data_IF_759614261082
#
_entry.id   IF_759614261082
#
_cell.length_a   1.000
_cell.length_b   1.000
_cell.length_c   1.000
_cell.angle_alpha   90.00
_cell.angle_beta   90.00
_cell.angle_gamma   90.00
#
_symmetry.space_group_name_H-M   'P 1'
#
loop_
_entity.id
_entity.type
_entity.pdbx_description
1 polymer ?
#
# COMPACT_ATOMS: atom_id res chain seq x y z
N UNK A 1 -10.26 18.43 -15.92
CA UNK A 1 -8.87 17.77 -14.98
C UNK A 1 -8.58 19.09 -14.39
N UNK A 2 -9.18 20.84 -14.18
CA UNK A 2 -9.07 21.55 -13.02
C UNK A 2 -9.29 21.16 -11.90
N UNK A 3 -10.52 20.36 -11.27
CA UNK A 3 -11.19 19.98 -9.96
C UNK A 3 -10.37 19.28 -8.88
N UNK A 4 -9.21 19.08 -9.41
CA UNK A 4 -8.42 18.09 -8.42
C UNK A 4 -6.97 19.00 -8.30
N UNK A 5 -6.80 20.42 -9.20
CA UNK A 5 -5.50 21.37 -8.66
C UNK A 5 -6.70 22.50 -7.55
N UNK A 6 -7.89 22.11 -7.35
CA UNK A 6 -8.39 22.57 -6.42
C UNK A 6 -8.55 21.98 -5.20
N UNK A 7 -7.92 20.50 -5.02
CA UNK A 7 -8.19 20.10 -3.34
C UNK A 7 -7.20 20.83 -3.04
N UNK A 8 -6.79 21.13 -1.99
CA UNK A 8 -5.97 22.19 -0.82
C UNK A 8 -5.33 21.23 -0.31
N UNK A 9 -6.08 20.12 0.33
CA UNK A 9 -5.61 19.10 1.47
C UNK A 9 -5.43 17.93 0.92
N UNK A 10 -4.68 17.21 1.50
CA UNK A 10 -5.22 15.34 1.19
C UNK A 10 -5.81 15.16 1.69
N UNK A 11 -6.58 15.36 2.81
CA UNK A 11 -7.69 15.12 3.61
C UNK A 11 -9.03 15.08 2.59
N UNK A 12 -8.75 16.11 1.33
CA UNK A 12 -9.89 16.00 0.63
C UNK A 12 -9.96 14.87 -0.46
N UNK A 13 -8.71 14.89 -0.67
CA UNK A 13 -7.84 14.11 -2.03
C UNK A 13 -8.58 12.21 -1.48
N UNK A 14 -8.62 12.59 -0.15
CA UNK A 14 -9.09 10.98 0.32
C UNK A 14 -9.85 10.97 0.08
N UNK A 15 -10.80 11.75 0.64
CA UNK A 15 -12.33 11.56 0.72
C UNK A 15 -13.21 11.63 -0.34
N UNK A 16 -12.38 12.38 -1.30
CA UNK A 16 -12.94 11.88 -2.83
C UNK A 16 -12.72 11.18 -3.50
N UNK A 17 -11.27 10.43 -3.24
CA UNK A 17 -11.22 9.03 -3.51
C UNK A 17 -12.11 7.90 -2.92
N UNK A 18 -12.29 7.75 -2.07
CA UNK A 18 -13.10 6.81 -0.87
C UNK A 18 -14.71 7.03 -1.25
N UNK A 19 -14.94 8.32 -1.92
CA UNK A 19 -16.75 8.68 -1.87
C UNK A 19 -17.18 7.12 -2.25
N UNK A 20 -17.99 6.41 -1.95
CA UNK A 20 -18.86 4.99 -2.40
C UNK A 20 -20.39 5.87 -1.68
N UNK A 21 -20.99 6.02 -2.39
CA UNK A 21 -22.95 6.58 -2.28
C UNK A 21 -23.26 5.28 -1.75
N UNK A 22 -23.02 4.57 -2.05
CA UNK A 22 -23.99 2.98 -1.83
C UNK A 22 -23.31 2.08 -0.48
N UNK A 23 -22.41 2.61 0.07
CA UNK A 23 -22.31 2.53 1.91
C UNK A 23 -23.64 2.04 2.65
N UNK A 24 -24.00 1.30 2.92
CA UNK A 24 -25.14 0.95 3.89
C UNK A 24 -23.95 1.23 5.50
N UNK A 25 -24.61 1.90 6.51
CA UNK A 25 -24.22 2.31 7.80
C UNK A 25 -23.64 1.24 8.41
N UNK A 26 -23.71 0.24 8.27
CA UNK A 26 -23.70 -0.97 8.80
C UNK A 26 -22.17 -2.01 8.66
N UNK A 27 -21.18 -1.40 7.85
CA UNK A 27 -19.96 -2.41 7.87
C UNK A 27 -18.92 -2.14 8.94
N UNK A 28 -18.51 -2.63 9.79
CA UNK A 28 -18.05 -2.87 11.36
C UNK A 28 -16.67 -1.67 10.83
N UNK A 29 -16.56 -1.03 12.19
CA UNK A 29 -15.31 0.26 12.22
C UNK A 29 -13.43 -0.57 12.29
N UNK A 30 -13.50 -2.13 12.02
CA UNK A 30 -12.44 -2.20 12.03
C UNK A 30 -11.87 -2.50 10.75
N UNK A 31 -12.30 -2.56 9.59
CA UNK A 31 -12.71 -2.80 8.45
C UNK A 31 -12.22 -1.38 7.08
N UNK A 32 -12.92 -0.30 8.13
CA UNK A 32 -12.99 0.83 7.26
C UNK A 32 -11.76 2.02 7.77
N UNK A 33 -11.12 1.24 8.83
CA UNK A 33 -9.73 1.78 8.88
C UNK A 33 -8.38 1.57 8.51
N UNK A 34 -8.65 0.17 7.68
CA UNK A 34 -7.47 -0.48 7.13
C UNK A 34 -7.16 -0.46 5.57
N UNK A 35 -8.69 0.42 5.10
CA UNK A 35 -7.92 0.05 3.69
C UNK A 35 -8.95 1.90 3.47
N UNK A 36 -8.13 2.94 2.79
CA UNK A 36 -8.63 3.97 1.47
C UNK A 36 -8.87 2.62 0.48
N UNK A 37 -10.11 2.65 0.52
CA UNK A 37 -10.25 1.46 -1.02
C UNK A 37 -10.50 2.43 -2.19
N UNK A 38 -9.68 3.12 -2.25
CA UNK A 38 -9.70 3.95 -3.40
C UNK A 38 -10.25 3.49 -4.51
N UNK A 39 -11.76 3.66 -4.37
CA UNK A 39 -12.95 3.12 -5.18
C UNK A 39 -12.72 3.64 -6.43
N UNK A 40 -12.64 4.84 -6.60
CA UNK A 40 -13.08 6.04 -7.41
C UNK A 40 -11.51 5.68 -8.23
N UNK A 41 -10.41 5.43 -7.80
CA UNK A 41 -9.14 5.50 -8.32
C UNK A 41 -8.82 3.94 -9.16
N UNK A 42 -9.67 3.12 -8.38
CA UNK A 42 -9.90 1.95 -9.08
C UNK A 42 -10.83 1.72 -10.49
N UNK A 43 -12.33 2.44 -10.28
CA UNK A 43 -12.70 2.80 -11.08
C UNK A 43 -11.75 3.75 -12.40
N UNK A 44 -11.11 5.04 -12.13
CA UNK A 44 -10.34 5.70 -13.01
C UNK A 44 -9.34 4.28 -13.75
N UNK A 45 -8.67 3.64 -12.76
CA UNK A 45 -7.86 2.81 -13.34
C UNK A 45 -8.64 2.08 -14.67
N UNK A 46 -9.45 1.11 -14.10
CA UNK A 46 -10.96 0.26 -14.77
C UNK A 46 -11.35 1.24 -16.12
N UNK A 47 -11.28 2.54 -16.02
CA UNK A 47 -11.65 3.73 -17.32
C UNK A 47 -10.57 4.20 -18.37
N UNK A 48 -9.52 3.31 -17.99
CA UNK A 48 -8.24 4.05 -18.37
C UNK A 48 -7.67 5.28 -18.08
N UNK A 49 -8.37 6.15 -17.14
CA UNK A 49 -8.00 7.58 -17.11
C UNK A 49 -6.52 7.61 -16.36
N UNK A 50 -5.47 7.43 -17.61
CA UNK A 50 -4.07 7.04 -17.57
C UNK A 50 -3.43 8.52 -16.80
N UNK A 51 -4.23 10.01 -17.21
CA UNK A 51 -3.89 11.32 -16.90
C UNK A 51 -4.19 11.46 -15.35
N UNK A 52 -5.17 11.08 -14.68
CA UNK A 52 -5.96 11.23 -13.80
C UNK A 52 -4.60 10.11 -12.79
N UNK A 53 -4.66 8.84 -12.91
CA UNK A 53 -3.43 8.14 -12.06
C UNK A 53 -2.11 8.65 -12.04
N UNK A 54 -1.88 9.36 -13.41
CA UNK A 54 -0.42 10.08 -13.26
C UNK A 54 -0.35 11.02 -12.61
N UNK A 55 -1.24 11.76 -11.76
CA UNK A 55 -1.66 12.80 -11.25
C UNK A 55 -0.59 12.96 -9.85
N UNK A 56 0.46 14.22 -9.79
CA UNK A 56 1.05 14.09 -8.68
C UNK A 56 0.89 13.79 -7.45
N UNK A 57 -0.71 14.85 -7.13
CA UNK A 57 -1.47 14.61 -5.55
C UNK A 57 -1.63 12.98 -5.65
N UNK A 58 -2.55 11.91 -6.47
CA UNK A 58 -2.56 11.12 -6.49
C UNK A 58 -0.97 10.30 -6.15
N UNK A 59 0.00 10.00 -7.18
CA UNK A 59 1.03 9.69 -6.98
C UNK A 59 1.29 9.70 -5.47
N UNK A 60 1.61 10.56 -5.17
CA UNK A 60 2.12 10.98 -3.24
C UNK A 60 1.21 10.32 -2.04
N UNK A 61 -0.11 10.06 -2.21
CA UNK A 61 -1.32 9.25 -1.45
C UNK A 61 -0.77 8.11 -1.98
N UNK A 62 -0.76 7.42 -2.73
CA UNK A 62 -0.38 6.10 -3.46
C UNK A 62 1.07 6.09 -3.08
N UNK A 63 1.86 7.04 -2.87
CA UNK A 63 3.16 6.34 -2.32
C UNK A 63 3.43 6.70 -0.60
N UNK A 64 2.19 7.32 -0.26
CA UNK A 64 2.43 7.27 1.06
C UNK A 64 1.65 5.82 1.93
N UNK A 65 0.26 5.06 0.73
CA UNK A 65 0.15 4.27 1.39
C UNK A 65 0.96 3.39 1.02
N UNK A 66 1.55 2.91 0.21
CA UNK A 66 3.03 1.88 0.16
C UNK A 66 3.79 1.86 0.33
N UNK A 67 4.27 2.91 1.01
CA UNK A 67 5.36 2.87 2.03
C UNK A 67 4.84 2.82 3.65
N UNK A 68 3.66 3.05 3.69
CA UNK A 68 2.74 3.12 5.41
C UNK A 68 4.02 1.95 6.25
N UNK A 69 4.43 2.41 7.39
CA UNK A 69 5.37 1.80 8.34
C UNK A 69 6.70 1.79 8.16
N UNK A 70 7.51 2.37 6.90
CA UNK A 70 8.56 2.45 6.93
C UNK A 70 8.91 3.63 6.91
N UNK A 71 9.09 4.67 7.70
CA UNK A 71 9.12 6.24 7.25
C UNK A 71 10.42 6.21 7.14
N UNK A 72 10.83 7.17 5.83
CA UNK A 72 12.48 7.71 5.84
C UNK A 72 12.87 6.41 4.57
N UNK A 73 12.66 5.77 4.29
CA UNK A 73 12.72 4.11 3.66
C UNK A 73 13.11 4.72 1.89
N UNK A 74 12.37 5.86 1.52
CA UNK A 74 12.11 6.53 0.38
C UNK A 74 13.50 7.41 0.26
N UNK A 75 13.77 8.14 1.14
CA UNK A 75 14.67 9.26 1.50
C UNK A 75 16.41 8.72 1.45
N UNK A 76 16.62 7.41 1.85
CA UNK A 76 17.38 6.89 2.13
C UNK A 76 18.24 6.13 1.24
N UNK A 77 19.44 6.40 1.44
CA UNK A 77 20.90 6.17 0.18
C UNK A 77 20.29 4.61 -0.12
N UNK A 78 20.84 4.74 -1.85
CA UNK A 78 21.02 3.34 -2.53
C UNK A 78 20.94 1.85 -1.57
N UNK A 79 22.43 1.84 -1.21
CA UNK A 79 22.74 0.66 -0.46
C UNK A 79 22.09 0.42 1.17
N UNK A 80 21.59 1.38 1.70
CA UNK A 80 20.71 1.15 2.99
C UNK A 80 19.51 0.61 2.46
N UNK A 81 19.12 0.96 1.29
CA UNK A 81 17.95 -0.21 0.22
C UNK A 81 17.90 -1.01 0.14
N UNK A 82 18.67 -1.68 -0.10
CA UNK A 82 19.21 -2.46 -0.89
C UNK A 82 19.38 -3.49 0.30
N UNK A 83 20.05 -2.82 1.83
CA UNK A 83 20.71 -3.93 2.66
C UNK A 83 19.24 -4.11 2.90
N UNK A 84 18.40 -2.92 3.71
CA UNK A 84 16.91 -3.66 4.02
C UNK A 84 16.14 -4.13 3.11
N UNK A 85 15.88 -4.66 2.13
CA UNK A 85 15.24 -5.30 1.32
C UNK A 85 16.06 -6.64 1.30
N UNK A 86 17.17 -6.95 1.61
CA UNK A 86 17.84 -7.82 1.81
C UNK A 86 16.99 -8.94 2.76
N UNK A 87 17.45 -7.67 4.11
CA UNK A 87 16.96 -8.44 5.06
C UNK A 87 15.43 -8.55 5.60
N UNK A 88 14.75 -8.06 5.19
CA UNK A 88 13.45 -8.46 4.79
C UNK A 88 13.08 -10.19 3.71
N UNK A 89 13.70 -9.59 3.13
CA UNK A 89 13.83 -10.85 1.37
C UNK A 89 14.52 -12.21 2.22
N UNK A 90 15.22 -11.94 2.72
CA UNK A 90 15.68 -13.18 3.44
C UNK A 90 15.20 -13.82 4.76
N UNK A 91 14.46 -13.19 5.42
CA UNK A 91 13.57 -13.78 6.59
C UNK A 91 12.30 -13.97 5.83
N UNK A 92 11.74 -13.99 4.58
CA UNK A 92 10.42 -14.19 3.89
C UNK A 92 9.86 -15.39 4.88
N UNK A 93 10.58 -16.67 5.06
CA UNK A 93 9.42 -18.36 5.58
C UNK A 93 9.01 -17.49 6.75
N UNK A 94 10.40 -16.80 7.53
CA UNK A 94 9.64 -16.53 8.92
C UNK A 94 8.38 -15.30 9.23
N UNK A 95 8.79 -14.36 8.22
CA UNK A 95 7.28 -13.27 8.11
C UNK A 95 6.03 -14.48 7.64
N UNK A 96 6.42 -15.16 6.49
CA UNK A 96 5.26 -16.08 6.48
C UNK A 96 4.31 -16.91 7.16
N UNK A 97 5.43 -17.26 7.94
CA UNK A 97 4.55 -18.52 9.09
C UNK A 97 4.48 -17.33 10.03
N UNK A 98 4.82 -16.69 10.50
CA UNK A 98 4.20 -15.56 11.75
C UNK A 98 2.76 -15.08 11.63
N UNK A 99 2.94 -14.37 10.31
CA UNK A 99 1.04 -14.04 9.64
C UNK A 99 0.36 -15.36 9.30
N UNK A 100 0.55 -16.29 9.27
CA UNK A 100 -0.37 -17.31 9.26
C UNK A 100 -0.48 -18.59 10.69
N UNK A 101 0.21 -18.00 11.79
CA UNK A 101 -0.05 -18.28 12.75
C UNK A 101 -0.66 -17.44 14.16
N UNK A 102 -0.04 -16.15 13.61
CA UNK A 102 -0.18 -15.00 14.67
C UNK A 102 -0.55 -13.35 13.62
N UNK A 103 -1.61 -13.01 13.21
CA UNK A 103 -1.76 -12.60 11.88
C UNK A 103 -1.85 -11.31 12.72
N UNK A 104 -2.31 -10.98 13.95
CA UNK A 104 -2.35 -9.66 14.61
C UNK A 104 -1.23 -9.30 15.60
N UNK A 105 -0.23 -10.04 15.79
CA UNK A 105 1.16 -10.07 16.34
C UNK A 105 2.05 -8.94 15.09
N UNK A 106 2.81 -8.54 15.96
CA UNK A 106 3.75 -7.41 15.26
C UNK A 106 3.83 -7.81 13.59
N UNK A 107 5.22 -9.39 13.78
CA UNK A 107 5.42 -9.15 12.81
C UNK A 107 4.35 -9.80 11.40
N UNK A 108 2.61 -10.29 11.87
CA UNK A 108 1.61 -10.47 11.41
C UNK A 108 1.60 -8.75 10.33
N UNK A 109 1.18 -8.07 11.61
CA UNK A 109 0.84 -6.53 10.75
C UNK A 109 1.49 -5.81 9.61
N UNK A 110 2.72 -6.44 10.67
CA UNK A 110 4.30 -5.54 9.29
C UNK A 110 4.05 -6.28 8.21
N UNK A 111 3.70 -7.59 7.78
CA UNK A 111 3.48 -8.56 6.53
C UNK A 111 2.40 -8.03 6.16
N UNK A 112 1.08 -7.24 6.63
CA UNK A 112 -0.01 -6.56 6.09
C UNK A 112 0.05 -5.38 5.08
N UNK A 113 1.65 -5.10 5.48
CA UNK A 113 1.90 -3.68 4.42
C UNK A 113 2.18 -4.05 3.28
N UNK A 114 1.81 -2.88 2.08
CA UNK A 114 1.77 -3.74 0.89
C UNK A 114 3.09 -3.99 0.21
N UNK A 115 4.09 -2.94 0.60
CA UNK A 115 5.36 -2.95 0.17
C UNK A 115 6.28 -4.16 0.62
N UNK A 116 5.94 -4.15 2.42
CA UNK A 116 6.38 -5.69 2.75
C UNK A 116 5.70 -6.99 2.08
N UNK A 117 4.77 -7.13 1.42
CA UNK A 117 3.55 -8.62 1.38
C UNK A 117 4.65 -8.47 -0.39
N UNK A 118 4.72 -7.30 -1.07
CA UNK A 118 5.30 -7.08 -2.30
C UNK A 118 6.80 -8.37 -2.19
N UNK A 119 7.40 -7.51 -0.95
CA UNK A 119 9.39 -8.14 -1.30
C UNK A 119 9.12 -9.75 -0.58
N UNK A 120 7.93 -10.08 0.63
CA UNK A 120 8.23 -11.26 0.50
C UNK A 120 7.83 -12.26 -0.30
N UNK A 121 6.61 -11.95 -1.28
CA UNK A 121 6.31 -12.69 -2.48
C UNK A 121 7.68 -12.50 -3.63
N UNK A 122 8.28 -11.45 -3.78
CA UNK A 122 9.28 -11.91 -4.46
C UNK A 122 10.14 -12.33 -4.29
N UNK A 123 10.97 -12.58 -3.03
CA UNK A 123 11.74 -13.32 -2.46
C UNK A 123 11.39 -14.96 -2.57
N UNK A 124 10.02 -14.99 -2.30
CA UNK A 124 9.50 -16.59 -2.43
C UNK A 124 9.53 -17.03 -4.20
N UNK A 125 9.49 -15.83 -4.71
CA UNK A 125 9.11 -16.69 -6.20
C UNK A 125 10.92 -16.34 -6.69
N UNK A 126 11.86 -15.76 -6.01
CA UNK A 126 13.37 -15.68 -6.36
C UNK A 126 13.32 -17.61 -6.03
N UNK A 127 13.40 -17.46 -4.60
CA UNK A 127 13.87 -18.92 -3.82
C UNK A 127 13.43 -20.58 -4.83
N UNK A 128 12.19 -19.90 -5.14
CA UNK A 128 11.65 -20.99 -6.02
C UNK A 128 12.36 -20.77 -7.52
N UNK A 129 12.86 -19.83 -8.14
CA UNK A 129 14.20 -20.35 -9.49
C UNK A 129 14.69 -20.78 -9.10
N UNK A 130 15.15 -20.52 -7.53
CA UNK A 130 16.80 -21.08 -7.24
C UNK A 130 16.93 -22.41 -7.05
N UNK A 131 15.71 -23.03 -6.87
CA UNK A 131 16.01 -24.32 -6.42
C UNK A 131 15.99 -25.03 -8.24
#
# INVERSE_FOLDING_TARGET
MELLDHTRTSAELETMLNHDPTLLPDLDPEDTGQRMKLERLKLAIDYRQKKFVAHANVQQLLASVWYDGMPGFRRNNFPSQCLELAKIGSCFPIVSVAYILRPHGTLGTMARKPFIKFIVHSASYMFFLCE
#
